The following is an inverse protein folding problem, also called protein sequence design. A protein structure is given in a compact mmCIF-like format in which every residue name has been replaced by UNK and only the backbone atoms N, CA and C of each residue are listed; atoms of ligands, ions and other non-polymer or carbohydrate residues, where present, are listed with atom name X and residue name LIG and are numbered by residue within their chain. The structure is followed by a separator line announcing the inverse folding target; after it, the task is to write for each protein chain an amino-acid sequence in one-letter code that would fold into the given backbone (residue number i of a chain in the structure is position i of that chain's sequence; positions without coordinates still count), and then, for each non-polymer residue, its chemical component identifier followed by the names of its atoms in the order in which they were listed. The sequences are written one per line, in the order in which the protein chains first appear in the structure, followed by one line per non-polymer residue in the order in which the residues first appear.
data_IF_350992686446
#
_entry.id   IF_350992686446
#
_cell.length_a   1.000
_cell.length_b   1.000
_cell.length_c   1.000
_cell.angle_alpha   90.00
_cell.angle_beta   90.00
_cell.angle_gamma   90.00
#
_symmetry.space_group_name_H-M   'P 1'
#
loop_
_entity.id
_entity.type
_entity.pdbx_description
1 polymer ?
#
# COMPACT_ATOMS: atom_id res chain seq x y z
N UNK A 1 10.01 19.33 -10.42
CA UNK A 1 9.74 19.71 -8.97
C UNK A 1 10.55 18.07 -8.61
N UNK A 2 10.85 18.10 -7.42
CA UNK A 2 11.82 17.23 -6.77
C UNK A 2 10.87 17.36 -5.50
N UNK A 3 9.95 16.39 -4.34
CA UNK A 3 9.74 16.66 -3.32
C UNK A 3 11.02 15.81 -2.18
N UNK A 4 11.03 15.38 -1.31
CA UNK A 4 11.71 14.75 -0.15
C UNK A 4 11.01 14.98 0.81
N UNK A 5 10.36 14.01 1.40
CA UNK A 5 9.76 13.52 2.16
C UNK A 5 10.20 12.23 3.24
N UNK A 6 11.01 12.74 4.14
CA UNK A 6 11.49 11.61 5.07
C UNK A 6 10.47 11.30 6.09
N UNK A 7 10.66 10.06 6.38
CA UNK A 7 9.23 9.11 7.43
C UNK A 7 10.69 9.01 8.55
N UNK A 8 10.28 10.19 9.63
CA UNK A 8 11.16 9.79 11.40
C UNK A 8 10.59 8.13 11.59
N UNK A 9 11.43 7.40 11.04
CA UNK A 9 10.77 5.76 11.56
C UNK A 9 11.48 5.98 13.05
N UNK A 10 10.38 5.94 13.92
CA UNK A 10 11.64 5.56 15.68
C UNK A 10 11.81 4.07 15.27
N UNK A 11 12.67 3.74 15.96
CA UNK A 11 12.89 2.20 16.26
C UNK A 11 11.57 1.06 16.84
N UNK A 12 11.81 0.08 16.85
CA UNK A 12 10.64 -0.96 16.98
C UNK A 12 10.57 -0.59 19.07
N UNK A 13 11.37 -0.09 19.40
CA UNK A 13 11.23 0.02 20.98
C UNK A 13 10.81 1.85 21.23
N UNK A 14 11.23 2.02 20.37
CA UNK A 14 10.62 3.33 20.70
C UNK A 14 9.38 4.27 20.23
N UNK A 15 8.71 3.52 19.19
CA UNK A 15 6.72 3.26 19.18
C UNK A 15 6.31 3.64 20.16
N UNK A 16 6.78 2.47 21.27
CA UNK A 16 6.34 2.49 22.62
C UNK A 16 6.43 4.01 23.23
N UNK A 17 7.19 4.70 22.90
CA UNK A 17 7.45 6.03 23.47
C UNK A 17 7.10 7.04 23.28
N UNK A 18 7.01 7.25 21.40
CA UNK A 18 6.65 8.23 20.50
C UNK A 18 5.73 8.78 20.51
N UNK A 19 5.05 10.24 20.62
CA UNK A 19 4.28 10.89 20.66
C UNK A 19 3.94 11.50 19.03
N UNK A 20 5.12 11.31 18.58
CA UNK A 20 5.26 12.12 16.99
C UNK A 20 5.83 10.86 15.87
N UNK A 21 5.17 9.97 15.94
CA UNK A 21 5.35 9.22 14.92
C UNK A 21 4.80 9.25 13.40
N UNK A 22 4.26 10.62 13.62
CA UNK A 22 3.14 10.82 12.14
C UNK A 22 3.55 11.98 12.11
N UNK A 23 4.10 12.68 12.35
CA UNK A 23 4.71 13.73 12.23
C UNK A 23 6.31 13.49 10.85
N UNK A 24 5.78 14.54 9.73
CA UNK A 24 6.75 14.75 8.30
C UNK A 24 7.12 15.97 8.75
N UNK A 25 8.42 16.02 8.14
CA UNK A 25 9.03 17.40 7.53
C UNK A 25 10.07 17.22 6.54
N UNK A 26 9.46 17.63 5.39
CA UNK A 26 10.17 17.25 4.00
C UNK A 26 10.68 19.33 3.33
N UNK A 27 10.54 18.63 2.26
CA UNK A 27 10.89 20.10 0.96
C UNK A 27 10.51 19.95 -0.02
N UNK A 28 10.47 20.95 -1.31
CA UNK A 28 9.97 20.96 -2.43
C UNK A 28 11.26 21.57 -2.80
N UNK A 29 11.63 21.34 -4.15
CA UNK A 29 12.85 21.50 -4.81
C UNK A 29 12.39 22.00 -6.14
N UNK A 30 13.20 22.70 -6.84
CA UNK A 30 12.96 22.48 -8.36
C UNK A 30 14.31 21.70 -8.60
N UNK A 31 13.80 20.81 -9.97
CA UNK A 31 14.70 19.41 -10.06
C UNK A 31 16.08 20.01 -10.82
N UNK A 32 15.99 20.96 -11.82
CA UNK A 32 16.73 21.33 -12.67
C UNK A 32 18.10 21.92 -11.77
N UNK A 33 18.02 23.08 -10.00
CA UNK A 33 18.80 23.97 -9.55
C UNK A 33 18.72 23.19 -7.95
N UNK A 34 17.92 22.24 -7.78
CA UNK A 34 18.21 21.68 -6.30
C UNK A 34 17.72 23.31 -5.57
N UNK A 35 17.22 24.34 -6.21
CA UNK A 35 16.92 25.12 -5.23
C UNK A 35 15.30 25.43 -4.45
N UNK A 36 15.27 24.98 -3.64
CA UNK A 36 14.35 24.91 -2.11
C UNK A 36 13.50 25.62 -2.35
N UNK A 37 11.97 25.36 -2.55
CA UNK A 37 10.62 26.38 -3.10
C UNK A 37 9.79 26.24 -1.82
N UNK A 38 9.49 25.08 -0.93
CA UNK A 38 8.94 25.25 -0.04
C UNK A 38 9.24 24.03 1.40
N UNK A 39 9.58 24.76 2.85
CA UNK A 39 9.69 23.45 3.93
C UNK A 39 8.25 23.29 4.08
N UNK A 40 7.72 21.72 3.98
CA UNK A 40 6.89 20.96 4.26
C UNK A 40 6.98 20.66 5.61
N UNK A 41 5.57 20.44 6.51
CA UNK A 41 5.72 19.91 7.91
C UNK A 41 4.26 20.08 8.49
N UNK A 42 3.72 18.83 8.96
CA UNK A 42 2.88 18.36 9.67
C UNK A 42 2.51 16.65 9.92
N UNK A 43 1.61 16.77 10.36
CA UNK A 43 1.42 15.06 10.29
C UNK A 43 0.25 14.71 9.26
N UNK A 44 0.84 13.59 8.44
CA UNK A 44 -0.10 12.65 7.64
C UNK A 44 -1.03 12.43 7.97
N UNK A 45 -1.44 12.38 8.77
CA UNK A 45 -2.96 11.28 9.22
C UNK A 45 -3.90 12.78 9.55
N UNK A 46 -3.25 13.91 9.64
CA UNK A 46 -3.71 14.83 9.80
C UNK A 46 -4.04 16.25 8.66
N UNK A 47 -3.02 17.22 9.46
CA UNK A 47 -3.09 17.68 7.98
C UNK A 47 -1.15 18.27 8.05
N UNK A 48 -0.96 18.66 6.87
CA UNK A 48 0.37 18.99 6.19
C UNK A 48 -0.01 20.14 5.32
N UNK A 49 1.22 21.24 6.10
CA UNK A 49 1.00 22.45 5.71
C UNK A 49 2.44 22.73 5.02
N UNK A 50 2.62 23.45 3.59
CA UNK A 50 3.80 23.85 3.10
C UNK A 50 4.15 25.18 3.12
N UNK A 51 5.14 25.88 3.67
CA UNK A 51 5.45 26.89 3.60
C UNK A 51 6.74 27.79 2.46
N UNK A 52 6.50 28.90 1.73
CA UNK A 52 7.04 29.41 0.88
C UNK A 52 8.18 29.89 1.29
N UNK A 53 9.01 29.26 0.84
CA UNK A 53 10.64 30.24 1.53
C UNK A 53 10.64 31.48 0.74
N UNK A 54 9.91 31.60 -0.14
CA UNK A 54 10.40 33.29 -0.66
C UNK A 54 9.50 34.44 -0.02
N UNK A 55 8.18 33.85 -0.08
CA UNK A 55 7.25 35.10 0.54
C UNK A 55 7.02 34.86 2.03
N UNK A 56 7.66 33.64 2.57
CA UNK A 56 7.32 32.96 4.08
C UNK A 56 5.77 32.61 4.49
N UNK A 57 5.05 32.41 3.57
CA UNK A 57 3.72 32.22 3.57
C UNK A 57 3.08 30.83 3.74
N UNK A 58 2.16 30.44 4.80
CA UNK A 58 2.42 29.27 5.16
C UNK A 58 0.59 28.62 4.33
N UNK A 59 0.51 27.39 3.60
CA UNK A 59 -0.72 27.14 3.00
C UNK A 59 -0.96 25.90 3.91
N UNK A 60 -2.09 24.78 3.67
CA UNK A 60 -2.26 23.65 3.41
C UNK A 60 -1.90 23.14 2.10
N UNK A 61 -0.92 21.90 2.70
CA UNK A 61 -1.07 21.29 1.29
C UNK A 61 -1.94 19.86 1.07
N UNK A 62 -2.21 19.54 2.65
CA UNK A 62 -3.23 18.28 2.46
C UNK A 62 -3.79 18.24 4.03
N UNK A 63 -5.31 17.90 4.23
CA UNK A 63 -5.66 17.95 5.25
C UNK A 63 -6.75 16.62 5.25
N UNK A 64 -6.32 15.37 5.71
CA UNK A 64 -6.84 14.55 6.32
C UNK A 64 -8.48 13.91 5.96
N UNK A 65 -8.75 14.80 7.18
CA UNK A 65 -10.23 15.00 7.43
C UNK A 65 -10.92 15.25 6.26
N UNK A 66 -10.68 16.19 5.38
CA UNK A 66 -11.07 16.73 4.27
C UNK A 66 -11.09 15.67 2.91
N UNK A 67 -9.78 15.09 2.80
CA UNK A 67 -9.56 14.04 1.87
C UNK A 67 -10.03 13.17 1.87
N UNK A 68 -10.20 12.73 2.99
CA UNK A 68 -10.45 11.06 3.52
C UNK A 68 -11.94 11.08 3.79
N UNK A 69 -12.86 11.92 4.06
CA UNK A 69 -14.72 11.99 4.63
C UNK A 69 -15.06 11.51 3.36
N UNK A 70 -15.71 10.98 3.25
CA UNK A 70 -16.56 10.21 2.24
C UNK A 70 -16.09 9.35 1.38
N UNK A 71 -14.65 8.67 1.82
CA UNK A 71 -13.81 7.79 0.50
C UNK A 71 -15.30 6.69 0.70
N UNK A 72 -15.30 5.72 -0.03
CA UNK A 72 -15.79 4.65 0.31
C UNK A 72 -14.36 3.51 0.06
N UNK A 73 -14.71 2.33 0.74
CA UNK A 73 -13.84 1.17 -0.19
C UNK A 73 -14.38 0.31 -1.10
N UNK A 74 -13.69 0.50 -2.31
CA UNK A 74 -14.55 -0.37 -3.36
C UNK A 74 -14.76 -1.65 -2.91
N UNK A 75 -15.82 -2.10 -3.42
CA UNK A 75 -16.71 -2.95 -3.42
C UNK A 75 -16.81 -4.26 -4.54
N UNK A 76 -16.55 -5.55 -4.37
CA UNK A 76 -16.77 -6.55 -5.59
C UNK A 76 -18.09 -6.84 -6.00
N UNK A 77 -18.42 -6.47 -6.99
CA UNK A 77 -20.34 -6.48 -7.60
C UNK A 77 -20.40 -7.85 -7.95
N UNK A 78 -19.46 -8.51 -8.30
CA UNK A 78 -19.57 -10.13 -9.18
C UNK A 78 -18.62 -11.10 -8.32
N UNK A 79 -19.33 -11.87 -7.23
CA UNK A 79 -17.83 -12.45 -6.69
C UNK A 79 -17.65 -13.98 -8.04
N UNK A 80 -18.57 -14.27 -9.07
CA UNK A 80 -18.28 -15.36 -9.97
C UNK A 80 -17.60 -14.58 -10.85
N UNK A 81 -16.92 -13.59 -11.01
CA UNK A 81 -15.88 -13.02 -12.20
C UNK A 81 -14.24 -12.70 -11.07
N UNK A 82 -14.45 -13.15 -9.85
CA UNK A 82 -12.64 -12.80 -9.26
C UNK A 82 -12.36 -13.96 -8.92
N UNK A 83 -11.21 -13.99 -9.57
CA UNK A 83 -10.14 -15.76 -10.10
C UNK A 83 -10.23 -15.85 -8.08
N UNK A 84 -9.89 -17.58 -8.42
CA UNK A 84 -9.42 -18.06 -6.97
C UNK A 84 -8.36 -17.62 -6.51
N UNK A 85 -7.56 -17.19 -7.14
CA UNK A 85 -6.38 -16.50 -6.66
C UNK A 85 -6.37 -14.84 -6.43
N UNK A 86 -7.27 -14.57 -6.12
CA UNK A 86 -7.18 -12.97 -6.11
C UNK A 86 -7.74 -12.99 -4.78
N UNK A 87 -7.03 -11.80 -3.59
CA UNK A 87 -6.86 -11.68 -2.52
C UNK A 87 -8.47 -11.96 -1.82
N UNK A 88 -9.28 -11.33 -2.74
CA UNK A 88 -10.58 -11.25 -2.03
C UNK A 88 -11.22 -12.75 -1.77
N UNK A 89 -10.63 -13.74 -2.65
CA UNK A 89 -11.41 -14.76 -2.69
C UNK A 89 -10.51 -16.08 -1.73
N UNK A 90 -9.06 -15.68 -1.53
CA UNK A 90 -8.29 -16.36 -1.04
C UNK A 90 -8.65 -16.04 0.47
N UNK A 91 -9.00 -14.94 1.13
CA UNK A 91 -8.67 -14.40 2.35
C UNK A 91 -10.14 -14.42 2.71
N UNK A 92 -10.92 -14.71 2.09
CA UNK A 92 -12.78 -14.13 2.33
C UNK A 92 -12.99 -14.90 3.71
N UNK A 93 -12.53 -16.16 3.95
CA UNK A 93 -12.91 -16.79 5.53
C UNK A 93 -12.07 -16.37 6.59
N UNK A 94 -10.81 -15.97 5.77
CA UNK A 94 -10.23 -15.38 7.23
C UNK A 94 -10.77 -13.98 7.54
N UNK A 95 -10.82 -13.34 6.74
CA UNK A 95 -11.62 -11.63 7.12
C UNK A 95 -12.92 -12.12 7.51
N UNK A 96 -13.47 -12.88 7.18
CA UNK A 96 -15.05 -13.29 7.99
C UNK A 96 -14.94 -13.63 9.41
N UNK A 97 -13.65 -14.69 9.69
CA UNK A 97 -13.65 -14.89 10.88
C UNK A 97 -13.32 -13.58 12.09
N UNK A 98 -12.43 -12.50 11.54
CA UNK A 98 -12.05 -11.39 11.90
C UNK A 98 -12.69 -10.15 12.09
N UNK A 99 -14.14 -10.16 10.88
CA UNK A 99 -15.22 -9.51 11.58
C UNK A 99 -15.70 -9.48 12.60
N UNK A 100 -15.97 -11.18 12.11
CA UNK A 100 -16.98 -11.54 13.35
C UNK A 100 -16.04 -12.10 15.26
N UNK A 101 -15.15 -11.62 15.00
CA UNK A 101 -13.61 -11.66 15.96
C UNK A 101 -14.02 -13.25 16.86
N UNK A 102 -14.19 -14.14 15.52
CA UNK A 102 -13.83 -15.54 15.92
C UNK A 102 -12.11 -16.00 15.42
N UNK A 103 -11.74 -15.78 16.12
CA UNK A 103 -10.08 -15.71 16.18
C UNK A 103 -9.98 -17.20 16.26
N UNK A 104 -10.76 -18.16 15.99
CA UNK A 104 -10.40 -19.86 15.97
C UNK A 104 -10.35 -20.11 14.44
N UNK A 105 -11.41 -19.63 14.13
CA UNK A 105 -12.09 -20.05 12.80
C UNK A 105 -11.05 -19.29 11.87
N UNK A 106 -10.49 -17.78 12.25
CA UNK A 106 -9.92 -16.95 11.23
C UNK A 106 -8.51 -17.55 11.51
N UNK A 107 -7.62 -18.07 12.46
CA UNK A 107 -6.54 -19.25 12.62
C UNK A 107 -6.56 -20.15 11.72
N UNK A 108 -7.97 -21.11 11.54
CA UNK A 108 -7.85 -22.49 10.97
C UNK A 108 -7.63 -22.06 9.40
N UNK A 109 -8.49 -20.94 9.25
CA UNK A 109 -8.47 -20.39 7.57
C UNK A 109 -7.20 -20.33 7.46
N UNK A 110 -6.17 -19.36 7.70
CA UNK A 110 -5.33 -18.85 7.75
C UNK A 110 -4.53 -20.06 7.51
N UNK A 111 -4.07 -21.07 8.42
CA UNK A 111 -3.45 -22.00 8.07
C UNK A 111 -4.13 -22.87 7.16
N UNK A 112 -5.12 -23.25 6.78
CA UNK A 112 -5.60 -23.72 5.20
C UNK A 112 -4.73 -23.27 3.75
N UNK A 113 -5.06 -21.82 3.83
CA UNK A 113 -4.48 -20.97 3.09
C UNK A 113 -2.74 -21.25 3.21
N UNK A 114 -2.08 -21.09 3.89
CA UNK A 114 -0.91 -21.42 4.25
C UNK A 114 0.01 -22.67 3.98
N UNK A 115 -0.80 -23.47 3.92
CA UNK A 115 -0.82 -24.89 3.74
C UNK A 115 -0.84 -25.33 2.70
N UNK A 116 -1.75 -24.62 1.70
CA UNK A 116 -2.15 -24.26 0.17
C UNK A 116 -1.00 -24.63 -0.31
N UNK A 117 -0.37 -22.83 0.26
CA UNK A 117 0.63 -22.90 -0.56
C UNK A 117 2.08 -23.23 -0.59
N UNK A 118 2.15 -23.80 0.71
CA UNK A 118 3.34 -24.79 1.37
C UNK A 118 3.54 -25.80 0.16
N UNK A 119 2.24 -26.59 -0.19
CA UNK A 119 2.37 -27.76 -0.94
C UNK A 119 2.42 -27.16 -2.25
N UNK A 120 1.69 -26.05 -2.96
CA UNK A 120 1.99 -25.54 -4.23
C UNK A 120 3.26 -25.50 -4.61
N UNK A 121 4.27 -24.94 -3.37
CA UNK A 121 5.44 -24.63 -3.60
C UNK A 121 6.72 -25.98 -3.76
N UNK A 122 5.99 -26.79 -2.86
CA UNK A 122 6.59 -28.50 -3.06
C UNK A 122 6.90 -29.05 -4.03
N UNK A 123 5.55 -29.02 -4.70
CA UNK A 123 5.47 -29.62 -6.32
C UNK A 123 5.88 -28.71 -7.44
N UNK A 124 6.07 -27.32 -6.98
CA UNK A 124 6.86 -26.61 -8.60
C UNK A 124 8.22 -26.95 -7.84
N UNK A 125 9.11 -27.11 -7.10
CA UNK A 125 10.46 -27.78 -6.80
C UNK A 125 10.72 -28.92 -6.65
N UNK A 126 9.44 -30.16 -6.84
CA UNK A 126 9.68 -31.01 -6.96
C UNK A 126 9.50 -31.64 -8.67
N UNK A 127 9.10 -30.77 -9.34
CA UNK A 127 8.96 -30.35 -10.93
C UNK A 127 9.67 -29.70 -11.57
N UNK A 128 10.60 -29.01 -11.01
CA UNK A 128 11.39 -28.27 -11.71
C UNK A 128 11.24 -26.61 -12.13
N UNK A 129 9.95 -27.19 -12.11
CA UNK A 129 8.99 -25.49 -12.20
C UNK A 129 9.70 -24.43 -11.75
N UNK A 130 9.82 -23.03 -12.14
CA UNK A 130 10.10 -21.68 -11.24
C UNK A 130 8.54 -21.00 -11.10
N UNK A 131 8.09 -20.38 -10.31
CA UNK A 131 7.28 -19.76 -10.14
C UNK A 131 7.44 -18.37 -10.96
N UNK A 132 6.40 -17.56 -11.92
CA UNK A 132 6.58 -16.44 -12.39
C UNK A 132 5.38 -15.61 -12.70
N UNK A 133 5.48 -14.33 -11.79
CA UNK A 133 4.89 -13.49 -12.13
C UNK A 133 3.76 -13.52 -13.22
N UNK A 134 2.40 -13.40 -12.85
CA UNK A 134 1.20 -13.59 -13.72
C UNK A 134 0.83 -12.27 -14.83
N UNK A 135 1.36 -11.07 -14.33
CA UNK A 135 0.94 -9.73 -15.12
C UNK A 135 2.05 -8.99 -14.89
N UNK A 136 3.40 -9.28 -14.80
CA UNK A 136 4.48 -8.49 -14.12
C UNK A 136 5.88 -9.73 -14.97
N UNK A 137 6.73 -8.52 -15.58
CA UNK A 137 8.24 -9.36 -15.89
C UNK A 137 8.73 -8.48 -14.60
N UNK A 138 9.88 -9.64 -13.81
CA UNK A 138 10.52 -9.28 -13.11
C UNK A 138 12.15 -9.51 -13.61
N UNK A 139 13.16 -8.61 -13.92
CA UNK A 139 14.18 -9.03 -13.83
C UNK A 139 15.18 -8.55 -12.53
N UNK A 140 15.82 -9.19 -12.14
CA UNK A 140 16.75 -9.09 -11.02
C UNK A 140 18.38 -8.21 -11.64
N UNK A 141 18.61 -6.93 -11.39
CA UNK A 141 19.37 -5.80 -11.58
C UNK A 141 20.06 -5.30 -10.73
N UNK A 142 21.48 -6.61 -10.28
CA UNK A 142 22.16 -6.59 -9.13
C UNK A 142 21.60 -6.39 -7.49
N UNK A 143 21.13 -5.23 -6.96
CA UNK A 143 20.58 -5.14 -5.37
C UNK A 143 18.95 -4.96 -5.89
N UNK A 144 18.57 -4.48 -6.97
CA UNK A 144 17.42 -3.91 -7.44
C UNK A 144 16.81 -5.15 -8.07
N UNK A 145 15.48 -4.51 -7.90
CA UNK A 145 14.37 -5.45 -9.22
C UNK A 145 13.92 -4.52 -9.96
N UNK A 146 13.93 -4.65 -11.63
CA UNK A 146 13.23 -4.48 -13.11
C UNK A 146 11.76 -4.70 -12.81
N UNK A 147 10.89 -4.21 -12.47
CA UNK A 147 9.32 -4.95 -12.84
C UNK A 147 8.49 -3.88 -13.65
N UNK A 148 8.58 -4.69 -14.82
CA UNK A 148 7.78 -4.25 -15.97
C UNK A 148 6.53 -4.95 -16.42
N UNK A 149 4.96 -3.97 -16.49
CA UNK A 149 3.83 -4.60 -17.15
C UNK A 149 4.43 -5.91 -18.32
N UNK A 150 3.77 -6.73 -18.23
CA UNK A 150 3.55 -7.57 -19.47
C UNK A 150 2.91 -7.31 -20.29
N UNK A 151 1.96 -6.48 -20.24
CA UNK A 151 0.55 -5.97 -20.88
C UNK A 151 0.38 -4.56 -20.45
N UNK A 152 0.59 -3.35 -21.66
CA UNK A 152 0.26 -1.96 -21.37
C UNK A 152 -1.70 -2.01 -20.41
N UNK A 153 -2.66 -3.17 -20.71
CA UNK A 153 -3.61 -2.66 -19.90
C UNK A 153 -4.37 -4.16 -19.27
N UNK A 154 -4.87 -3.95 -18.57
CA UNK A 154 -5.58 -5.34 -18.17
C UNK A 154 -7.24 -5.31 -17.78
N UNK A 155 -8.24 -6.29 -17.99
CA UNK A 155 -9.53 -6.28 -18.21
C UNK A 155 -9.75 -5.58 -16.89
N UNK A 156 -11.04 -4.57 -16.95
CA UNK A 156 -11.25 -3.84 -15.76
C UNK A 156 -11.86 -5.23 -14.56
N UNK A 157 -11.49 -4.47 -13.54
CA UNK A 157 -11.70 -5.61 -12.37
C UNK A 157 -13.51 -5.56 -12.10
N UNK A 158 -14.00 -5.88 -11.20
CA UNK A 158 -15.40 -6.78 -10.75
C UNK A 158 -15.52 -5.68 -9.72
N UNK A 159 -14.95 -4.36 -9.58
CA UNK A 159 -15.14 -3.40 -8.69
C UNK A 159 -15.21 -2.14 -9.05
N UNK A 160 -16.51 -1.74 -7.77
CA UNK A 160 -17.39 -0.65 -7.87
C UNK A 160 -16.85 0.23 -6.67
N UNK A 161 -16.96 1.73 -6.60
CA UNK A 161 -16.70 2.56 -5.90
C UNK A 161 -17.83 3.09 -5.96
N UNK A 162 -18.60 2.91 -4.65
CA UNK A 162 -19.93 3.36 -4.38
C UNK A 162 -19.82 4.98 -4.28
N UNK A 163 -20.68 6.04 -5.40
CA UNK A 163 -21.24 7.11 -4.80
C UNK A 163 -21.15 7.16 -3.48
N UNK A 164 -20.77 8.87 -3.09
CA UNK A 164 -20.83 9.28 -2.14
C UNK A 164 -22.06 9.64 -1.80
#
# INVERSE_FOLDING_TARGET
LEAEMPFISDSFMERFKSKNSRFIKGKISESSSGNKLYDMFGHWDRTIMAKNVKTGEVEVLYDAKENITGLKPPIVKNLEEVMESESALVWSEVSEGILKKDWESAGEAKRAVEEKQRESLKQREASGESWVPKHFSVVKDGKDWDCSPLQPTVSRAPIVITEA
#
